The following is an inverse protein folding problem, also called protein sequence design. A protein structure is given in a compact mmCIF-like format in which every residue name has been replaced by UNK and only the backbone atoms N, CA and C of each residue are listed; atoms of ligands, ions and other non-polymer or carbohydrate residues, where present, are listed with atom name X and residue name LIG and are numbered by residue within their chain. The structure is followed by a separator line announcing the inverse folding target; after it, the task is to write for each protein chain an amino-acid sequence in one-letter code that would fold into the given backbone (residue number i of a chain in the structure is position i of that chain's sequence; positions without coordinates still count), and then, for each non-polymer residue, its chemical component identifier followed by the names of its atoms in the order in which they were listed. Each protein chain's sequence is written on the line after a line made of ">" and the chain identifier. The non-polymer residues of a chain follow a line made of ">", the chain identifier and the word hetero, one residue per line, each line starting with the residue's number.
data_IF_333200236175
#
_entry.id   IF_333200236175
#
_cell.length_a   1.000
_cell.length_b   1.000
_cell.length_c   1.000
_cell.angle_alpha   90.00
_cell.angle_beta   90.00
_cell.angle_gamma   90.00
#
_symmetry.space_group_name_H-M   'P 1'
#
loop_
_entity.id
_entity.type
_entity.pdbx_description
1 polymer ?
#
# COMPACT_ATOMS: atom_id res chain seq x y z
N UNK A 1 -1.21 -21.87 -16.28
CA UNK A 1 0.33 -20.92 -16.39
C UNK A 1 -0.08 -19.70 -15.82
N UNK A 2 0.81 -19.53 -15.01
CA UNK A 2 0.75 -18.07 -14.28
C UNK A 2 1.29 -17.11 -15.45
N UNK A 3 -0.33 -16.26 -15.39
CA UNK A 3 0.22 -14.40 -16.62
C UNK A 3 1.37 -13.75 -16.07
N UNK A 4 1.64 -13.20 -16.85
CA UNK A 4 2.64 -12.15 -16.62
C UNK A 4 1.80 -11.10 -15.72
N UNK A 5 2.85 -10.43 -14.72
CA UNK A 5 2.16 -9.12 -14.08
C UNK A 5 1.72 -7.94 -15.34
N UNK A 6 0.49 -6.94 -14.87
CA UNK A 6 0.25 -5.46 -15.57
C UNK A 6 -0.74 -5.88 -16.85
N UNK A 7 -0.60 -7.23 -17.26
CA UNK A 7 -1.08 -7.25 -18.20
C UNK A 7 -2.78 -6.94 -18.58
N UNK A 8 -3.42 -7.44 -17.48
CA UNK A 8 -4.85 -6.48 -17.72
C UNK A 8 -5.30 -5.24 -17.43
N UNK A 9 -4.04 -4.42 -17.45
CA UNK A 9 -4.12 -2.63 -17.60
C UNK A 9 -4.64 -2.30 -16.10
N UNK A 10 -6.35 -2.13 -16.54
CA UNK A 10 -7.04 -1.29 -15.68
C UNK A 10 -7.55 -2.57 -14.60
N UNK A 11 -7.38 -3.39 -14.27
CA UNK A 11 -7.71 -4.89 -13.72
C UNK A 11 -6.65 -4.49 -12.76
N UNK A 12 -5.63 -4.71 -13.56
CA UNK A 12 -3.70 -4.88 -12.28
C UNK A 12 -3.72 -3.85 -11.68
N UNK A 13 -4.16 -2.59 -12.55
CA UNK A 13 -4.50 -1.20 -11.81
C UNK A 13 -5.02 -0.93 -10.77
N UNK A 14 -6.48 -1.87 -10.45
CA UNK A 14 -7.64 -1.88 -9.23
C UNK A 14 -6.50 -2.93 -8.21
N UNK A 15 -6.39 -3.67 -8.55
CA UNK A 15 -5.57 -4.73 -7.66
C UNK A 15 -4.66 -3.83 -7.03
N UNK A 16 -3.63 -3.27 -7.59
CA UNK A 16 -2.70 -2.57 -7.07
C UNK A 16 -2.88 -1.57 -6.14
N UNK A 17 -4.04 -0.68 -6.41
CA UNK A 17 -4.46 0.26 -5.70
C UNK A 17 -4.93 -0.12 -4.33
N UNK A 18 -6.13 -1.07 -4.63
CA UNK A 18 -6.47 -2.08 -3.54
C UNK A 18 -5.45 -2.53 -2.81
N UNK A 19 -4.51 -2.73 -3.11
CA UNK A 19 -3.07 -3.15 -1.76
C UNK A 19 -3.10 -2.12 -1.42
N UNK A 20 -2.89 -1.18 -2.28
CA UNK A 20 -2.38 0.13 -1.14
C UNK A 20 -3.14 0.89 0.01
N UNK A 21 -4.53 0.77 -0.64
CA UNK A 21 -5.28 0.85 0.15
C UNK A 21 -5.75 0.36 1.80
N UNK A 22 -5.03 -0.85 1.56
CA UNK A 22 -5.19 -1.73 2.78
C UNK A 22 -4.90 -1.49 3.71
N UNK A 23 -3.69 -0.81 3.61
CA UNK A 23 -2.79 0.05 4.86
C UNK A 23 -3.93 1.00 5.55
N UNK A 24 -4.81 1.70 4.92
CA UNK A 24 -5.53 2.41 5.78
C UNK A 24 -6.82 1.53 5.87
N UNK A 25 -7.42 0.86 4.91
CA UNK A 25 -8.38 0.15 5.30
C UNK A 25 -8.37 -1.53 5.76
N UNK A 26 -8.06 -1.82 6.35
CA UNK A 26 -7.43 -3.53 6.22
C UNK A 26 -8.87 -4.19 5.97
N UNK A 27 -9.91 -3.82 6.11
CA UNK A 27 -11.05 -4.46 5.63
C UNK A 27 -11.27 -5.14 3.94
N UNK A 28 -10.29 -3.81 3.00
CA UNK A 28 -10.38 -4.64 1.73
C UNK A 28 -9.59 -5.61 1.34
N UNK A 29 -8.57 -6.36 2.18
CA UNK A 29 -7.91 -7.46 2.24
C UNK A 29 -8.89 -8.58 1.97
N UNK A 30 -9.66 -8.44 3.63
CA UNK A 30 -10.94 -9.69 3.29
C UNK A 30 -11.49 -9.31 2.38
N UNK A 31 -12.26 -8.67 1.66
CA UNK A 31 -13.14 -8.43 0.66
C UNK A 31 -12.60 -8.63 -0.58
N UNK A 32 -11.08 -8.21 -0.71
CA UNK A 32 -10.77 -8.94 -1.70
C UNK A 32 -10.70 -10.14 -1.70
N UNK A 33 -9.79 -10.63 -0.79
CA UNK A 33 -9.49 -12.43 -0.81
C UNK A 33 -10.83 -13.18 -1.17
N UNK A 34 -11.96 -13.00 -0.07
CA UNK A 34 -13.53 -13.07 -0.63
C UNK A 34 -14.13 -13.19 -2.06
N UNK A 35 -13.46 -11.83 -2.59
CA UNK A 35 -13.86 -11.46 -3.89
C UNK A 35 -12.93 -12.72 -4.74
N UNK A 36 -11.83 -12.98 -4.65
CA UNK A 36 -10.94 -13.94 -5.37
C UNK A 36 -11.15 -15.84 -4.77
N UNK A 37 -12.39 -15.73 -3.96
CA UNK A 37 -12.59 -17.13 -3.36
C UNK A 37 -13.79 -17.44 -3.97
N UNK A 38 -15.14 -16.53 -4.34
CA UNK A 38 -16.02 -16.53 -5.10
C UNK A 38 -15.75 -16.45 -6.55
N UNK A 39 -14.88 -15.67 -7.17
CA UNK A 39 -14.51 -15.52 -8.87
C UNK A 39 -13.48 -16.61 -8.70
N UNK A 40 -13.01 -17.47 -8.63
CA UNK A 40 -12.11 -18.89 -8.67
C UNK A 40 -13.43 -19.73 -9.01
N UNK A 41 -14.51 -19.24 -8.28
CA UNK A 41 -16.11 -20.66 -8.34
C UNK A 41 -16.39 -20.43 -9.77
N UNK A 42 -16.12 -19.39 -11.19
CA UNK A 42 -16.85 -19.24 -11.84
C UNK A 42 -16.44 -18.85 -13.22
N UNK A 43 -16.89 -18.52 -14.37
CA UNK A 43 -16.46 -18.64 -15.12
C UNK A 43 -15.24 -17.99 -16.78
N UNK A 44 -14.68 -17.45 -16.08
CA UNK A 44 -13.56 -16.62 -16.11
C UNK A 44 -12.08 -16.75 -16.33
N UNK A 45 -11.29 -17.54 -16.99
CA UNK A 45 -9.81 -17.61 -16.58
C UNK A 45 -9.03 -16.42 -15.85
N UNK A 46 -9.30 -17.13 -14.64
CA UNK A 46 -8.45 -16.16 -13.43
C UNK A 46 -7.22 -16.71 -13.04
N UNK A 47 -6.49 -15.80 -13.08
CA UNK A 47 -4.85 -15.50 -13.26
C UNK A 47 -4.80 -15.08 -11.13
N UNK A 48 -5.33 -15.77 -10.87
CA UNK A 48 -5.48 -15.54 -9.07
C UNK A 48 -4.38 -15.38 -8.76
N UNK A 49 -3.32 -16.05 -8.80
CA UNK A 49 -1.97 -15.88 -8.40
C UNK A 49 -1.48 -14.33 -8.79
N UNK A 50 -1.58 -14.10 -10.28
CA UNK A 50 -0.94 -13.06 -10.97
C UNK A 50 -1.88 -11.47 -10.15
N UNK A 51 -3.52 -11.96 -10.22
CA UNK A 51 -4.11 -10.98 -9.29
C UNK A 51 -3.66 -10.30 -7.53
N UNK A 52 -3.28 -11.55 -6.93
CA UNK A 52 -2.54 -11.65 -5.44
C UNK A 52 -1.14 -10.76 -5.72
N UNK A 53 -0.55 -11.46 -6.72
CA UNK A 53 0.80 -10.35 -6.38
C UNK A 53 1.17 -8.80 -6.68
N UNK A 54 -0.32 -8.77 -7.89
CA UNK A 54 -0.45 -6.97 -8.43
C UNK A 54 -0.87 -6.56 -6.71
N UNK A 55 -1.75 -7.07 -5.82
CA UNK A 55 -2.61 -6.61 -4.85
C UNK A 55 -1.25 -6.24 -3.67
N UNK A 56 -0.48 -7.74 -3.47
CA UNK A 56 0.71 -7.78 -2.47
C UNK A 56 1.52 -6.36 -2.87
N UNK A 57 1.95 -6.21 -4.22
CA UNK A 57 2.95 -4.67 -4.58
C UNK A 57 2.59 -3.61 -4.18
N UNK A 58 0.94 -3.41 -4.38
CA UNK A 58 0.36 -2.29 -3.96
C UNK A 58 1.12 -2.30 -2.21
N UNK A 59 0.62 -3.12 -1.69
CA UNK A 59 0.65 -3.42 -0.22
C UNK A 59 2.16 -3.00 0.42
N UNK A 60 2.88 -3.90 -0.22
CA UNK A 60 4.46 -3.49 0.00
C UNK A 60 4.72 -1.93 -0.29
N UNK A 61 4.29 -1.72 -1.44
CA UNK A 61 4.72 -0.45 -2.01
C UNK A 61 4.53 0.80 -1.17
N UNK A 62 3.19 1.53 -0.05
CA UNK A 62 2.49 1.95 0.15
C UNK A 62 3.40 1.71 1.42
N UNK A 63 3.20 0.67 2.28
CA UNK A 63 4.31 0.30 3.16
C UNK A 63 5.45 0.93 3.71
N UNK A 64 6.16 0.65 2.47
CA UNK A 64 7.86 1.17 2.33
C UNK A 64 7.58 2.61 2.41
N UNK A 65 6.72 3.04 1.54
CA UNK A 65 6.68 4.87 1.21
C UNK A 65 6.37 5.34 3.01
N UNK A 66 5.69 4.79 2.81
CA UNK A 66 4.96 5.37 4.88
C UNK A 66 6.10 5.46 5.54
N UNK A 67 7.17 4.01 5.82
CA UNK A 67 7.93 3.90 6.44
C UNK A 67 9.29 4.83 5.93
N UNK A 68 9.54 4.62 5.07
CA UNK A 68 10.58 6.06 4.49
C UNK A 68 10.10 7.34 4.47
N UNK A 69 8.76 7.05 4.73
CA UNK A 69 8.32 9.35 4.99
C UNK A 69 8.83 9.34 6.61
N UNK A 70 8.30 8.15 7.27
CA UNK A 70 7.80 8.69 8.55
C UNK A 70 9.83 8.64 8.90
N UNK A 71 10.61 7.59 8.63
CA UNK A 71 12.48 8.01 9.00
C UNK A 71 12.94 8.95 8.33
N UNK A 72 12.14 9.94 7.19
CA UNK A 72 12.82 10.95 7.08
C UNK A 72 12.42 12.33 7.84
N UNK A 73 11.00 12.03 7.95
CA UNK A 73 10.34 13.62 8.94
C UNK A 73 9.79 13.24 10.21
N UNK A 74 10.86 12.31 10.88
CA UNK A 74 10.48 12.05 12.08
C UNK A 74 11.38 13.64 12.69
N UNK A 75 10.83 14.47 12.55
CA UNK A 75 11.84 15.94 12.80
C UNK A 75 12.10 15.51 14.37
N UNK A 76 13.08 15.28 14.65
CA UNK A 76 13.52 15.33 15.64
C UNK A 76 12.95 16.08 16.73
N UNK A 77 12.39 15.36 18.20
CA UNK A 77 11.74 16.23 19.14
C UNK A 77 12.58 17.11 19.73
N UNK A 78 13.95 16.93 19.84
CA UNK A 78 15.39 17.30 19.94
C UNK A 78 15.67 18.45 19.31
N UNK A 79 15.43 18.42 18.25
CA UNK A 79 15.41 20.17 16.83
C UNK A 79 14.53 21.21 17.44
N UNK A 80 13.48 20.72 17.69
CA UNK A 80 12.50 21.83 18.35
C UNK A 80 12.77 21.96 20.06
N UNK A 81 13.61 21.93 20.34
CA UNK A 81 13.70 21.69 22.00
C UNK A 81 14.98 22.73 21.66
N UNK A 82 15.84 22.39 20.96
CA UNK A 82 17.11 23.13 20.55
C UNK A 82 16.90 24.42 20.35
N UNK A 83 16.02 25.12 19.17
CA UNK A 83 15.97 25.73 17.96
C UNK A 83 14.82 27.16 18.94
N UNK A 84 13.88 26.59 19.51
CA UNK A 84 12.80 27.71 20.32
C UNK A 84 13.42 28.19 20.89
N UNK A 85 14.00 27.97 21.94
CA UNK A 85 15.08 28.90 23.45
C UNK A 85 15.56 29.91 22.42
N UNK A 86 16.24 29.14 21.70
CA UNK A 86 17.23 30.89 20.86
C UNK A 86 16.57 31.56 19.88
N UNK A 87 16.01 31.37 19.58
CA UNK A 87 15.01 32.26 18.98
C UNK A 87 14.28 32.77 19.58
N UNK A 88 13.51 32.67 21.10
CA UNK A 88 12.87 33.39 21.66
C UNK A 88 13.88 34.77 22.44
N UNK A 89 15.09 34.16 22.62
CA UNK A 89 16.22 34.70 23.15
C UNK A 89 16.75 35.96 22.07
N UNK A 90 16.20 36.29 21.14
CA UNK A 90 16.70 37.44 20.21
C UNK A 90 15.24 37.90 20.09
N UNK A 91 14.25 37.99 20.34
CA UNK A 91 12.90 38.24 20.61
C UNK A 91 12.82 39.28 21.37
#
# INVERSE_FOLDING_TARGET
>A
MVRNLWTDGWNSFWHFIFGALTFYFPVILIMFLLYQAFANKGLYEKNVTTDLLEYFLGMISITAASYTFNQVYEIPHELFTEIVPDILSVL
#
